data_IF_929580406212
#
_entry.id   IF_929580406212
#
_cell.length_a   1.000
_cell.length_b   1.000
_cell.length_c   1.000
_cell.angle_alpha   90.00
_cell.angle_beta   90.00
_cell.angle_gamma   90.00
#
_symmetry.space_group_name_H-M   'P 1'
#
loop_
_entity.id
_entity.type
_entity.pdbx_description
1 polymer ?
#
# COMPACT_ATOMS: atom_id res chain seq x y z
N UNK A 1 -27.67 -0.93 1.72
CA UNK A 1 -26.44 0.16 2.10
C UNK A 1 -25.88 0.09 3.12
N UNK A 2 -24.80 -0.81 3.62
CA UNK A 2 -23.86 -1.16 5.35
C UNK A 2 -23.45 0.38 4.87
N UNK A 3 -24.30 1.14 6.22
CA UNK A 3 -23.10 2.22 6.53
C UNK A 3 -22.14 1.37 7.59
N UNK A 4 -21.35 2.27 7.53
CA UNK A 4 -20.06 2.02 7.83
C UNK A 4 -19.58 2.75 9.23
N UNK A 5 -20.25 1.95 10.09
CA UNK A 5 -20.35 2.26 11.93
C UNK A 5 -18.73 2.47 12.27
N UNK A 6 -18.55 3.63 12.43
CA UNK A 6 -17.13 4.01 13.04
C UNK A 6 -17.72 3.87 14.38
N UNK A 7 -16.71 3.21 15.05
CA UNK A 7 -16.42 3.12 17.02
C UNK A 7 -15.65 3.48 17.88
N UNK A 8 -15.66 3.60 18.98
CA UNK A 8 -14.69 4.61 19.83
C UNK A 8 -13.06 3.55 19.77
N UNK A 9 -13.24 2.42 19.67
CA UNK A 9 -12.32 1.68 19.01
C UNK A 9 -11.68 1.84 17.74
N UNK A 10 -12.37 1.85 16.79
CA UNK A 10 -11.70 2.48 15.71
C UNK A 10 -10.78 4.15 16.02
N UNK A 11 -11.39 4.96 16.54
CA UNK A 11 -10.85 6.54 16.73
C UNK A 11 -9.67 6.12 17.69
N UNK A 12 -9.77 5.29 18.57
CA UNK A 12 -8.48 5.02 19.51
C UNK A 12 -7.26 4.62 18.97
N UNK A 13 -7.97 3.23 17.89
CA UNK A 13 -6.87 2.90 17.00
C UNK A 13 -5.80 3.83 16.00
N UNK A 14 -6.69 4.68 15.62
CA UNK A 14 -6.45 5.71 14.67
C UNK A 14 -5.32 6.76 15.91
N UNK A 15 -5.69 7.32 16.88
CA UNK A 15 -5.16 8.26 17.77
C UNK A 15 -3.61 7.11 18.43
N UNK A 16 -3.90 6.08 18.34
CA UNK A 16 -2.92 5.04 19.12
C UNK A 16 -1.72 5.24 17.73
N UNK A 17 -1.77 5.21 16.47
CA UNK A 17 -0.95 4.82 15.56
C UNK A 17 -0.55 6.29 15.04
N UNK A 18 -1.06 7.11 15.41
CA UNK A 18 -0.66 9.06 14.45
C UNK A 18 0.44 8.82 15.73
N UNK A 19 -0.11 8.87 17.11
CA UNK A 19 1.09 9.33 18.18
C UNK A 19 2.19 8.53 17.75
N UNK A 20 2.22 7.53 17.72
CA UNK A 20 3.18 6.28 17.64
C UNK A 20 4.22 6.96 16.32
N UNK A 21 3.54 7.59 15.24
CA UNK A 21 4.01 7.83 14.14
C UNK A 21 4.83 9.20 14.01
N UNK A 22 3.87 9.67 15.08
CA UNK A 22 4.67 11.13 15.71
C UNK A 22 5.77 11.26 16.29
N UNK A 23 6.34 10.11 17.22
CA UNK A 23 7.24 9.99 18.10
C UNK A 23 8.32 9.09 17.35
N UNK A 24 8.04 8.10 16.44
CA UNK A 24 8.97 7.61 15.92
C UNK A 24 9.31 7.75 14.14
N UNK A 25 8.30 8.34 13.34
CA UNK A 25 8.40 8.75 12.42
C UNK A 25 8.15 10.21 12.06
N UNK A 26 9.03 11.08 12.66
CA UNK A 26 8.85 12.60 11.97
C UNK A 26 10.20 12.57 11.00
N UNK A 27 10.09 13.73 10.21
CA UNK A 27 10.29 13.95 9.43
C UNK A 27 12.02 13.57 8.99
N UNK A 28 12.57 14.26 9.86
CA UNK A 28 14.69 13.55 9.80
C UNK A 28 15.07 12.29 10.26
N UNK A 29 14.04 11.42 10.29
CA UNK A 29 14.14 10.36 10.64
C UNK A 29 13.31 9.45 9.40
N UNK A 30 11.99 10.01 8.84
CA UNK A 30 12.25 9.92 7.45
C UNK A 30 12.88 9.93 6.12
N UNK A 31 13.38 11.23 6.67
CA UNK A 31 14.72 12.06 5.29
C UNK A 31 16.22 11.08 5.78
N UNK A 32 16.37 10.49 7.11
CA UNK A 32 17.22 9.65 7.32
C UNK A 32 17.48 8.16 6.71
N UNK A 33 16.15 7.54 6.57
CA UNK A 33 15.71 6.58 6.21
C UNK A 33 16.25 6.55 4.23
N UNK A 34 15.49 7.05 3.46
CA UNK A 34 15.67 8.01 2.62
C UNK A 34 17.21 8.04 2.05
N UNK A 35 18.46 8.83 2.75
CA UNK A 35 19.61 8.79 2.26
C UNK A 35 20.00 7.44 2.54
N UNK A 36 19.94 6.55 3.46
CA UNK A 36 19.94 5.12 3.47
C UNK A 36 20.01 4.44 2.38
N UNK A 37 18.46 4.41 1.91
CA UNK A 37 18.24 3.57 1.02
C UNK A 37 17.55 2.54 2.03
N UNK A 38 16.98 2.67 3.14
CA UNK A 38 16.10 1.67 3.68
C UNK A 38 14.73 1.80 3.79
N UNK A 39 14.16 0.81 4.25
CA UNK A 39 12.70 0.77 3.65
C UNK A 39 12.12 1.21 5.27
N UNK A 40 12.55 0.82 6.40
CA UNK A 40 12.02 1.06 7.59
C UNK A 40 13.29 0.23 8.67
N UNK A 41 13.06 1.35 9.68
CA UNK A 41 14.20 1.17 10.97
C UNK A 41 13.30 -0.36 11.25
N UNK A 42 14.34 -1.25 11.45
CA UNK A 42 14.25 -2.45 12.38
C UNK A 42 13.83 -2.20 13.50
N UNK A 43 14.15 -1.24 14.60
CA UNK A 43 13.96 -1.06 15.86
C UNK A 43 11.95 -0.33 15.91
N UNK A 44 11.85 0.41 15.07
CA UNK A 44 10.78 1.23 14.81
C UNK A 44 9.48 -0.25 14.33
N UNK A 45 10.02 -0.95 13.31
CA UNK A 45 9.17 -2.46 13.28
C UNK A 45 9.22 -3.08 14.29
N UNK A 46 9.89 -3.64 14.43
CA UNK A 46 10.26 -4.21 15.58
C UNK A 46 8.95 -3.72 17.32
N UNK A 47 8.49 -2.61 16.88
CA UNK A 47 7.75 -2.02 18.23
C UNK A 47 6.55 -2.46 17.81
N UNK A 48 6.12 -1.81 16.06
CA UNK A 48 5.16 -1.63 15.63
C UNK A 48 4.51 -3.26 16.17
N UNK A 49 5.62 -4.01 15.77
CA UNK A 49 4.81 -5.56 16.03
C UNK A 49 4.38 -5.79 17.59
N UNK A 50 5.69 -5.53 19.02
CA UNK A 50 5.09 -5.98 19.91
C UNK A 50 4.59 -4.89 20.54
N UNK A 51 4.65 -3.75 20.57
CA UNK A 51 3.42 -2.53 21.51
C UNK A 51 2.19 -2.72 20.85
N UNK A 52 2.03 -2.51 19.42
CA UNK A 52 0.84 -1.89 19.19
C UNK A 52 0.30 -3.37 18.12
N UNK A 53 1.36 -4.07 17.68
CA UNK A 53 0.32 -5.34 17.03
C UNK A 53 0.18 -5.02 15.67
N UNK A 54 0.41 -3.78 15.42
CA UNK A 54 0.03 -3.84 14.08
C UNK A 54 -0.01 -4.70 12.93
N UNK A 55 1.38 -5.46 12.70
CA UNK A 55 1.36 -6.66 11.93
C UNK A 55 0.60 -8.33 11.64
N UNK A 56 0.07 -8.05 13.19
CA UNK A 56 -0.94 -8.94 13.96
C UNK A 56 -2.08 -8.93 13.60
N UNK A 57 -2.71 -7.39 12.63
CA UNK A 57 -3.78 -7.03 12.97
C UNK A 57 -5.20 -7.87 12.18
N UNK A 58 -4.99 -7.95 10.84
CA UNK A 58 -6.10 -8.89 10.26
C UNK A 58 -5.65 -10.61 10.18
N UNK A 59 -4.63 -11.01 10.81
CA UNK A 59 -3.80 -12.40 10.86
C UNK A 59 -4.84 -12.99 11.82
N UNK A 60 -5.56 -14.24 11.90
CA UNK A 60 -6.43 -14.76 12.86
C UNK A 60 -5.57 -15.12 13.77
N UNK A 61 -6.14 -15.14 15.23
CA UNK A 61 -5.51 -15.91 16.35
C UNK A 61 -4.84 -17.09 15.99
N UNK A 62 -5.16 -18.08 15.17
CA UNK A 62 -4.86 -19.83 14.65
C UNK A 62 -3.60 -19.69 14.14
N UNK A 63 -3.19 -18.23 13.96
CA UNK A 63 -1.72 -17.77 13.34
C UNK A 63 -0.53 -16.92 14.25
N UNK A 64 -1.85 -16.63 15.23
CA UNK A 64 -0.92 -15.70 16.17
C UNK A 64 -1.31 -14.27 15.77
N UNK A 65 -2.46 -13.71 15.38
CA UNK A 65 -2.54 -12.55 14.89
C UNK A 65 -4.33 -12.05 15.95
N UNK A 66 -4.26 -10.52 15.85
CA UNK A 66 -5.52 -10.71 16.24
C UNK A 66 -6.91 -10.45 15.58
N UNK A 67 -7.43 -10.83 14.41
CA UNK A 67 -8.88 -11.58 14.09
C UNK A 67 -9.52 -10.33 13.41
N UNK A 68 -8.55 -9.14 13.56
CA UNK A 68 -9.60 -7.58 13.27
C UNK A 68 -9.79 -7.65 11.71
N UNK A 69 -10.55 -6.58 10.85
CA UNK A 69 -11.34 -6.27 9.47
C UNK A 69 -10.34 -5.94 8.98
N UNK A 70 -10.54 -5.57 7.67
CA UNK A 70 -9.96 -4.86 6.69
C UNK A 70 -10.02 -3.06 6.96
N UNK A 71 -10.96 -2.84 7.36
CA UNK A 71 -11.57 -1.42 7.97
C UNK A 71 -10.12 -1.14 9.28
N UNK A 72 -9.99 -1.91 9.92
CA UNK A 72 -8.99 -1.28 11.04
C UNK A 72 -7.84 -1.63 10.60
N UNK A 73 -7.07 -2.20 9.49
CA UNK A 73 -5.90 -1.99 8.81
C UNK A 73 -5.75 -1.09 8.17
N UNK A 74 -6.76 -0.40 6.90
CA UNK A 74 -7.39 0.87 6.50
C UNK A 74 -6.56 1.91 7.00
N UNK A 75 -7.11 1.94 8.32
CA UNK A 75 -7.13 3.17 9.60
C UNK A 75 -5.61 3.02 10.01
N UNK A 76 -5.14 1.92 9.99
CA UNK A 76 -3.57 2.19 10.24
C UNK A 76 -2.88 2.37 9.09
N UNK A 77 -3.10 1.96 8.12
CA UNK A 77 -2.36 2.45 6.71
C UNK A 77 -2.82 4.09 6.53
N UNK A 78 -3.67 4.86 6.83
CA UNK A 78 -3.92 5.86 6.53
C UNK A 78 -3.21 6.99 7.42
N UNK A 79 -2.84 6.48 8.81
CA UNK A 79 -1.91 6.96 9.58
C UNK A 79 -0.48 7.24 8.99
N UNK A 80 -0.33 5.81 9.00
CA UNK A 80 1.06 5.69 8.30
C UNK A 80 1.44 6.46 6.81
N UNK A 81 0.70 6.53 6.14
CA UNK A 81 0.40 7.60 4.53
C UNK A 81 0.78 8.91 5.31
N UNK A 82 -0.06 9.19 6.07
CA UNK A 82 0.22 10.58 6.46
C UNK A 82 1.05 11.25 6.83
N UNK A 83 2.53 10.08 7.85
CA UNK A 83 3.29 10.22 8.34
C UNK A 83 4.77 9.75 7.23
N UNK A 84 4.00 9.61 6.44
CA UNK A 84 5.38 8.57 5.23
C UNK A 84 6.57 7.87 6.24
N UNK A 85 5.20 7.17 6.93
CA UNK A 85 6.04 5.79 7.66
C UNK A 85 5.91 4.46 7.29
N UNK A 86 7.18 3.77 7.70
CA UNK A 86 7.21 2.57 7.43
C UNK A 86 6.71 1.35 6.48
N UNK A 87 7.31 2.34 5.25
CA UNK A 87 7.31 1.72 3.74
C UNK A 87 7.37 0.23 3.82
N UNK A 88 7.58 -0.38 4.68
CA UNK A 88 7.93 -2.29 4.48
C UNK A 88 6.26 -2.68 4.90
N UNK A 89 5.68 -1.78 6.15
CA UNK A 89 4.22 -2.58 6.52
C UNK A 89 3.13 -2.61 4.97
N UNK A 90 2.95 -1.63 4.27
CA UNK A 90 1.93 -1.79 2.87
C UNK A 90 2.63 -3.36 2.54
N UNK A 91 3.64 -3.36 1.71
CA UNK A 91 3.92 -4.85 0.98
C UNK A 91 3.50 -5.84 1.76
N UNK A 92 4.06 -5.79 2.86
CA UNK A 92 3.87 -6.78 4.01
C UNK A 92 2.55 -7.17 4.88
N UNK A 93 1.45 -6.09 4.62
CA UNK A 93 -0.37 -6.11 4.67
C UNK A 93 -0.35 -6.73 3.13
N UNK A 94 -0.30 -6.08 2.01
CA UNK A 94 -0.72 -6.94 0.87
C UNK A 94 0.09 -8.73 0.66
N UNK A 95 0.98 -8.74 1.15
CA UNK A 95 1.25 -9.96 1.08
C UNK A 95 0.92 -11.00 2.01
N UNK A 96 0.25 -10.67 3.44
CA UNK A 96 -0.41 -11.47 4.65
C UNK A 96 -1.99 -11.83 4.05
N UNK A 97 -2.72 -10.24 2.88
CA UNK A 97 -3.85 -10.72 2.57
C UNK A 97 -3.51 -11.73 1.31
N UNK A 98 -2.67 -11.75 0.88
CA UNK A 98 -2.72 -12.58 -0.31
C UNK A 98 -2.51 -14.00 -0.02
N UNK A 99 -1.42 -14.10 1.71
CA UNK A 99 -1.37 -15.65 2.00
C UNK A 99 -2.72 -16.14 2.47
N UNK A 100 -3.83 -15.16 2.81
CA UNK A 100 -5.09 -15.68 3.37
C UNK A 100 -5.86 -15.99 2.41
N UNK A 101 -6.16 -14.84 1.14
CA UNK A 101 -6.88 -15.58 0.28
C UNK A 101 -6.36 -16.65 -0.86
N UNK A 102 -5.12 -16.79 -0.94
CA UNK A 102 -4.38 -17.55 -2.06
C UNK A 102 -3.73 -18.52 -0.81
N UNK A 103 -3.42 -18.60 0.03
CA UNK A 103 -2.59 -20.13 0.51
C UNK A 103 -3.11 -20.50 1.14
N UNK A 104 -3.07 -22.26 0.81
CA UNK A 104 -3.44 -23.40 1.51
C UNK A 104 -3.18 -23.00 3.16
N UNK A 105 -3.54 -23.77 4.12
CA UNK A 105 -3.61 -24.37 5.22
C UNK A 105 -1.83 -24.73 5.58
N UNK A 106 -1.24 -25.27 4.75
CA UNK A 106 0.11 -25.19 5.24
C UNK A 106 0.71 -23.64 5.17
N UNK A 107 0.45 -23.13 3.97
CA UNK A 107 1.34 -21.88 3.26
C UNK A 107 1.21 -20.59 4.41
N UNK A 108 -0.04 -20.65 5.14
CA UNK A 108 -0.64 -19.37 5.91
C UNK A 108 0.24 -20.73 7.37
N UNK A 109 0.24 -21.38 7.72
CA UNK A 109 0.59 -21.80 8.86
C UNK A 109 2.16 -21.57 8.64
N UNK A 110 2.80 -21.70 7.28
CA UNK A 110 4.44 -21.69 7.39
C UNK A 110 5.09 -20.36 7.66
N UNK A 111 3.93 -19.01 7.25
CA UNK A 111 4.13 -17.70 7.27
C UNK A 111 3.60 -16.40 7.86
N UNK A 112 2.11 -17.13 7.96
CA UNK A 112 1.23 -15.68 9.03
C UNK A 112 2.26 -15.67 10.57
N UNK A 113 2.49 -16.59 11.10
CA UNK A 113 2.74 -16.28 12.35
C UNK A 113 4.52 -15.58 12.78
N UNK A 114 5.09 -15.67 11.22
CA UNK A 114 6.45 -14.67 11.04
C UNK A 114 6.10 -13.05 10.86
N UNK A 115 4.65 -12.92 10.33
CA UNK A 115 4.41 -11.73 10.19
C UNK A 115 3.49 -11.03 10.98
N UNK A 116 2.62 -11.93 11.90
CA UNK A 116 2.40 -11.45 13.03
C UNK A 116 3.67 -10.89 13.91
N UNK A 117 4.35 -11.87 13.85
CA UNK A 117 5.41 -11.56 15.33
C UNK A 117 6.67 -10.47 14.89
N UNK A 118 6.58 -10.18 13.88
CA UNK A 118 7.34 -8.51 12.63
C UNK A 118 8.75 -9.65 12.68
N UNK A 119 9.02 -11.17 12.85
CA UNK A 119 10.02 -11.54 12.57
C UNK A 119 10.27 -11.75 10.83
N UNK A 120 8.75 -11.41 9.92
CA UNK A 120 8.76 -11.67 8.65
C UNK A 120 8.47 -10.54 7.73
N UNK A 121 9.49 -9.39 7.26
CA UNK A 121 9.02 -9.14 5.75
C UNK A 121 8.88 -9.60 4.69
N UNK A 122 7.28 -9.22 4.41
CA UNK A 122 7.05 -10.08 3.29
C UNK A 122 6.86 -8.75 1.75
N UNK A 123 6.69 -9.34 0.49
CA UNK A 123 6.33 -8.11 -0.32
C UNK A 123 5.30 -9.01 -1.59
N UNK A 124 4.27 -8.50 -2.38
CA UNK A 124 3.94 -9.49 -3.68
C UNK A 124 5.05 -8.36 -4.52
N UNK A 125 4.68 -9.78 -5.72
CA UNK A 125 5.63 -9.43 -6.94
C UNK A 125 4.47 -9.98 -8.23
N UNK A 126 3.67 -9.09 -8.94
CA UNK A 126 2.55 -9.77 -9.64
C UNK A 126 2.15 -8.23 -10.69
N UNK A 127 1.59 -8.72 -11.74
CA UNK A 127 1.16 -7.85 -12.96
C UNK A 127 0.09 -7.58 -12.38
N UNK A 128 -0.48 -5.86 -12.04
CA UNK A 128 -1.63 -5.72 -11.11
C UNK A 128 -2.97 -5.41 -12.47
N UNK A 129 -2.93 -5.66 -13.72
CA UNK A 129 -3.73 -6.34 -14.51
C UNK A 129 -4.52 -8.31 -14.66
N UNK A 130 -5.21 -8.19 -14.38
CA UNK A 130 -5.38 -9.66 -13.74
C UNK A 130 -5.89 -10.37 -15.15
N UNK A 131 -6.46 -9.95 -16.07
CA UNK A 131 -6.36 -10.25 -17.70
C UNK A 131 -4.86 -10.41 -18.48
N UNK A 132 -4.18 -9.94 -17.97
CA UNK A 132 -2.99 -9.94 -18.78
C UNK A 132 -1.89 -10.79 -18.03
N UNK A 133 -0.47 -11.22 -18.92
CA UNK A 133 -0.22 -12.38 -18.58
C UNK A 133 0.98 -11.75 -17.52
N UNK A 134 1.22 -12.64 -16.69
CA UNK A 134 2.07 -12.24 -15.59
C UNK A 134 4.23 -12.52 -15.99
N UNK A 135 5.05 -11.50 -16.01
CA UNK A 135 6.09 -11.22 -16.35
C UNK A 135 7.31 -12.72 -15.60
N UNK A 136 6.66 -13.43 -14.91
CA UNK A 136 7.22 -14.71 -14.37
C UNK A 136 6.51 -15.62 -15.20
N UNK A 137 7.25 -16.61 -15.27
CA UNK A 137 6.91 -18.34 -15.79
C UNK A 137 7.14 -19.07 -14.56
N UNK A 138 6.46 -20.58 -14.14
CA UNK A 138 6.50 -21.39 -13.50
C UNK A 138 6.49 -22.33 -14.21
N UNK A 139 7.43 -23.29 -13.67
CA UNK A 139 7.73 -24.87 -14.37
C UNK A 139 7.65 -25.88 -13.20
N UNK A 140 7.21 -26.57 -13.44
CA UNK A 140 7.47 -27.75 -12.66
C UNK A 140 9.27 -28.82 -13.04
N UNK A 141 9.49 -29.43 -12.05
CA UNK A 141 10.79 -30.21 -12.10
C UNK A 141 10.45 -31.45 -11.18
N UNK A 142 11.83 -31.71 -11.99
CA UNK A 142 11.74 -33.15 -10.57
C UNK A 142 11.60 -33.22 -8.79
N UNK A 143 12.48 -31.79 -8.64
CA UNK A 143 12.84 -30.91 -7.22
C UNK A 143 11.63 -30.23 -6.73
N UNK A 144 10.56 -30.07 -7.31
CA UNK A 144 9.59 -29.15 -7.52
C UNK A 144 9.34 -28.32 -8.12
N UNK A 145 8.94 -26.92 -8.02
CA UNK A 145 8.52 -25.53 -8.66
C UNK A 145 9.89 -24.60 -9.34
N UNK A 146 9.96 -24.46 -9.65
CA UNK A 146 11.14 -23.16 -10.17
C UNK A 146 10.72 -21.93 -10.91
N UNK A 147 11.13 -21.11 -10.84
CA UNK A 147 10.76 -19.40 -11.07
C UNK A 147 11.43 -18.94 -12.22
N UNK A 148 11.19 -18.80 -13.76
CA UNK A 148 11.67 -17.93 -14.76
C UNK A 148 11.57 -16.06 -15.24
N UNK A 149 11.75 -15.61 -14.89
CA UNK A 149 11.25 -14.22 -15.49
C UNK A 149 11.80 -12.88 -14.76
N UNK A 150 11.42 -12.08 -14.89
CA UNK A 150 11.87 -10.41 -13.99
C UNK A 150 10.55 -9.99 -13.79
N UNK A 151 10.77 -9.08 -12.38
CA UNK A 151 9.57 -8.02 -12.31
C UNK A 151 10.47 -6.40 -11.80
N UNK A 152 10.07 -5.39 -12.97
CA UNK A 152 11.23 -4.44 -12.55
C UNK A 152 10.49 -3.89 -11.34
N UNK A 153 9.53 -3.49 -10.62
CA UNK A 153 9.47 -3.02 -9.82
C UNK A 153 8.69 -3.47 -8.61
N UNK A 154 9.21 -4.00 -7.26
CA UNK A 154 9.08 -5.16 -6.48
C UNK A 154 8.97 -3.97 -5.30
N UNK A 155 8.11 -3.30 -4.52
CA UNK A 155 8.35 -2.62 -2.97
C UNK A 155 8.76 -3.53 -2.26
N UNK A 156 10.03 -3.02 -1.13
CA UNK A 156 10.64 -3.49 -0.48
C UNK A 156 11.30 -4.88 -0.68
N UNK A 157 11.62 -5.47 -2.30
CA UNK A 157 12.05 -6.36 -2.99
C UNK A 157 13.29 -6.90 -2.16
N UNK A 158 14.28 -5.41 -1.88
CA UNK A 158 15.66 -5.61 -1.57
C UNK A 158 15.59 -6.38 0.01
N UNK A 159 14.58 -5.90 1.02
CA UNK A 159 14.62 -6.04 2.16
C UNK A 159 13.92 -7.66 2.75
N UNK A 160 12.76 -7.99 2.28
CA UNK A 160 12.19 -8.51 1.89
C UNK A 160 12.42 -10.23 2.16
N UNK A 161 11.81 -10.98 3.32
CA UNK A 161 12.27 -12.68 3.69
C UNK A 161 11.63 -13.39 3.14
N UNK A 162 10.34 -12.94 2.70
CA UNK A 162 9.41 -13.42 1.87
C UNK A 162 8.99 -12.57 0.45
N UNK A 163 8.74 -13.23 -0.66
CA UNK A 163 8.38 -12.36 -1.85
C UNK A 163 7.20 -13.43 -2.45
N UNK A 164 6.42 -13.34 -2.10
CA UNK A 164 5.11 -14.04 -2.93
C UNK A 164 4.97 -13.63 -4.61
N UNK A 165 5.39 -14.26 -5.55
CA UNK A 165 4.89 -14.31 -7.19
C UNK A 165 3.89 -14.57 -7.69
N UNK A 166 3.17 -13.60 -8.66
CA UNK A 166 2.39 -13.86 -9.22
C UNK A 166 3.28 -14.42 -10.25
N UNK A 167 2.73 -16.14 -11.28
CA UNK A 167 3.64 -16.47 -12.42
C UNK A 167 2.36 -17.59 -13.41
N UNK A 168 2.88 -17.44 -14.23
CA UNK A 168 2.21 -17.95 -15.65
C UNK A 168 2.50 -19.59 -15.09
N UNK A 169 1.60 -20.35 -14.87
CA UNK A 169 1.97 -21.81 -14.56
C UNK A 169 0.91 -22.56 -15.50
N UNK A 170 1.27 -24.23 -15.86
CA UNK A 170 0.33 -24.50 -16.80
C UNK A 170 -0.94 -24.49 -16.83
N UNK A 171 -1.59 -24.93 -15.37
CA UNK A 171 -2.85 -24.44 -15.33
C UNK A 171 -3.65 -22.75 -15.62
N UNK A 172 -2.64 -21.95 -15.66
CA UNK A 172 -3.16 -20.44 -15.65
C UNK A 172 -2.11 -19.71 -14.70
N UNK A 173 -2.48 -18.24 -14.36
CA UNK A 173 -1.66 -17.79 -13.06
C UNK A 173 -1.53 -18.13 -12.24
N UNK A 174 -0.53 -18.56 -11.03
CA UNK A 174 -0.77 -19.09 -9.63
C UNK A 174 0.22 -18.59 -8.23
N UNK A 175 0.27 -18.86 -7.41
CA UNK A 175 1.10 -17.74 -6.41
C UNK A 175 2.27 -18.92 -5.88
N UNK A 176 3.26 -18.64 -5.77
CA UNK A 176 4.66 -19.34 -5.43
C UNK A 176 5.20 -18.00 -4.59
N UNK A 177 5.60 -18.39 -3.17
CA UNK A 177 6.41 -18.17 -1.96
C UNK A 177 7.93 -18.40 -2.33
N UNK A 178 8.69 -17.04 -2.18
CA UNK A 178 10.04 -17.51 -2.17
C UNK A 178 10.68 -17.28 -1.21
N UNK A 179 11.75 -17.86 -0.84
CA UNK A 179 12.37 -17.21 0.51
C UNK A 179 13.60 -16.18 -0.07
N UNK A 180 13.54 -15.60 1.31
CA UNK A 180 14.52 -14.13 0.82
C UNK A 180 16.03 -14.17 0.20
N UNK A 181 16.39 -15.38 0.73
CA UNK A 181 18.30 -15.77 -0.27
C UNK A 181 18.13 -16.86 -0.25
N UNK A 182 17.77 -17.68 -2.02
CA UNK A 182 17.92 -18.50 -2.65
C UNK A 182 18.69 -18.18 -4.24
N UNK A 183 19.20 -19.33 -4.13
CA UNK A 183 19.57 -19.61 -5.68
C UNK A 183 19.13 -18.82 -6.86
N UNK A 184 19.35 -18.30 -7.49
CA UNK A 184 18.93 -17.75 -8.96
C UNK A 184 17.82 -17.04 -8.40
N UNK A 185 17.99 -16.22 -7.73
CA UNK A 185 17.42 -14.60 -7.37
C UNK A 185 18.30 -13.63 -6.90
N UNK A 186 18.06 -12.76 -8.18
CA UNK A 186 19.07 -11.79 -8.61
C UNK A 186 18.17 -10.43 -7.62
N UNK A 187 18.59 -9.40 -6.43
CA UNK A 187 17.36 -8.41 -6.39
C UNK A 187 18.95 -7.01 -7.08
N UNK A 188 17.84 -6.25 -7.33
CA UNK A 188 18.79 -4.55 -7.57
C UNK A 188 17.77 -3.50 -7.08
N UNK A 189 18.41 -2.49 -6.96
CA UNK A 189 17.53 -2.07 -6.37
C UNK A 189 17.11 -0.73 -7.38
N UNK A 190 16.25 -0.57 -8.02
CA UNK A 190 15.32 0.32 -8.62
C UNK A 190 15.65 2.33 -8.47
N UNK A 191 16.05 3.08 -9.21
CA UNK A 191 15.89 4.46 -9.21
C UNK A 191 14.51 4.60 -9.14
N UNK A 192 13.98 5.00 -8.18
CA UNK A 192 12.38 5.92 -8.11
C UNK A 192 12.68 7.28 -7.68
N UNK A 193 12.08 7.77 -8.06
CA UNK A 193 11.45 9.61 -7.92
C UNK A 193 11.22 9.47 -6.25
N UNK A 194 10.13 8.75 -5.73
CA UNK A 194 10.00 8.79 -4.50
C UNK A 194 11.05 7.44 -4.04
N UNK A 195 11.88 8.48 -3.12
CA UNK A 195 12.68 8.24 -1.84
C UNK A 195 12.15 7.25 -1.07
N UNK A 196 11.07 7.80 -0.14
CA UNK A 196 10.39 7.27 1.05
C UNK A 196 9.87 5.61 0.67
N UNK A 197 10.15 4.88 -0.40
CA UNK A 197 9.78 3.85 -0.41
C UNK A 197 10.95 2.66 -1.47
N UNK A 198 11.47 2.03 -1.10
CA UNK A 198 12.27 1.58 -1.47
C UNK A 198 11.80 0.16 -2.78
N UNK A 199 12.13 0.84 -3.66
CA UNK A 199 12.34 -0.48 -4.95
C UNK A 199 13.24 -1.54 -5.87
N UNK A 200 12.46 -2.54 -5.46
CA UNK A 200 13.84 -3.62 -6.43
C UNK A 200 13.29 -4.25 -7.94
N UNK A 201 14.47 -4.37 -8.16
CA UNK A 201 14.22 -5.24 -9.50
C UNK A 201 14.27 -6.58 -9.35
N UNK A 202 13.11 -7.60 -9.37
CA UNK A 202 14.03 -8.64 -9.15
C UNK A 202 13.77 -10.14 -10.39
N UNK A 203 15.01 -10.37 -10.30
CA UNK A 203 15.26 -11.40 -11.63
C UNK A 203 15.19 -12.72 -11.07
N UNK A 204 14.60 -13.72 -11.79
CA UNK A 204 14.39 -15.49 -11.11
C UNK A 204 14.95 -16.18 -12.37
N UNK A 205 16.14 -17.01 -12.02
CA UNK A 205 16.57 -18.11 -13.05
C UNK A 205 16.99 -19.36 -12.35
N UNK A 206 15.57 -20.00 -12.88
CA UNK A 206 15.54 -21.40 -12.25
C UNK A 206 15.19 -21.11 -11.01
N UNK A 207 14.71 -20.00 -10.18
CA UNK A 207 14.71 -19.98 -8.70
C UNK A 207 13.57 -20.76 -8.00
N UNK A 208 13.87 -21.75 -7.12
CA UNK A 208 12.93 -22.62 -6.02
C UNK A 208 11.74 -21.65 -5.76
N UNK A 209 10.76 -22.24 -5.77
CA UNK A 209 9.58 -21.83 -5.55
C UNK A 209 9.00 -23.14 -4.69
N UNK A 210 7.59 -22.84 -3.75
CA UNK A 210 6.58 -23.26 -3.37
C UNK A 210 5.48 -22.85 -3.67
N UNK A 211 4.38 -23.72 -4.00
CA UNK A 211 2.93 -23.16 -4.51
C UNK A 211 2.13 -22.69 -3.09
N UNK A 212 2.04 -21.72 -3.02
CA UNK A 212 0.81 -20.92 -2.02
C UNK A 212 -1.11 -22.10 -2.01
N UNK A 213 -0.97 -22.19 -2.97
CA UNK A 213 -2.04 -23.68 -2.89
C UNK A 213 -2.46 -23.79 -4.49
N UNK A 214 -3.16 -24.94 -4.44
CA UNK A 214 -3.75 -25.63 -5.78
C UNK A 214 -4.44 -24.39 -7.00
N UNK A 215 -4.91 -24.88 -7.65
CA UNK A 215 -5.45 -24.76 -8.93
C UNK A 215 -6.70 -23.14 -8.58
N UNK A 216 -7.01 -22.95 -7.37
CA UNK A 216 -7.72 -21.86 -6.92
C UNK A 216 -7.25 -20.29 -7.25
N UNK A 217 -5.20 -20.62 -7.75
CA UNK A 217 -5.01 -19.17 -7.12
C UNK A 217 -5.02 -18.59 -8.53
N UNK A 218 -5.62 -18.48 -9.52
CA UNK A 218 -6.12 -18.04 -10.80
C UNK A 218 -7.48 -17.06 -10.30
N UNK A 219 -8.53 -17.75 -9.97
CA UNK A 219 -9.52 -17.32 -9.75
C UNK A 219 -9.54 -16.19 -8.53
N UNK A 220 -8.16 -16.32 -7.84
CA UNK A 220 -8.26 -15.23 -6.64
C UNK A 220 -7.10 -14.17 -7.19
N UNK A 221 -6.29 -14.32 -8.30
CA UNK A 221 -5.90 -12.82 -8.53
C UNK A 221 -6.11 -11.64 -9.15
N UNK A 222 -7.91 -11.84 -8.97
CA UNK A 222 -7.97 -10.55 -9.35
C UNK A 222 -9.08 -9.47 -7.85
N UNK A 223 -9.03 -11.07 -6.83
CA UNK A 223 -9.40 -11.10 -5.45
C UNK A 223 -7.96 -10.05 -4.88
N UNK A 224 -6.59 -10.42 -5.10
CA UNK A 224 -5.34 -9.66 -4.63
C UNK A 224 -5.18 -8.99 -5.33
N UNK A 225 -5.61 -8.41 -6.29
CA UNK A 225 -5.67 -6.91 -6.92
C UNK A 225 -6.28 -6.18 -6.52
N UNK A 226 -7.65 -6.67 -6.26
CA UNK A 226 -8.64 -5.36 -5.27
C UNK A 226 -8.09 -4.72 -4.14
N UNK A 227 -7.59 -6.32 -3.24
CA UNK A 227 -7.04 -5.62 -2.27
C UNK A 227 -5.93 -4.96 -1.93
N UNK A 228 -5.34 -5.06 -2.57
CA UNK A 228 -3.70 -4.24 -3.13
C UNK A 228 -4.47 -2.97 -3.36
N UNK A 229 -5.07 -2.40 -4.40
CA UNK A 229 -5.44 -1.09 -4.92
C UNK A 229 -6.20 -0.65 -3.79
N UNK A 230 -7.37 -1.53 -2.34
CA UNK A 230 -7.51 -0.89 -1.55
C UNK A 230 -6.81 -0.23 -0.82
N UNK A 231 -5.33 -1.40 -0.18
CA UNK A 231 -4.76 -1.21 1.08
C UNK A 231 -3.58 0.37 0.50
N UNK A 232 -3.47 0.10 -0.81
CA UNK A 232 -2.16 1.54 -1.10
C UNK A 232 -3.71 2.74 -1.35
N UNK A 233 -4.96 2.88 -1.49
CA UNK A 233 -6.07 3.71 -1.68
C UNK A 233 -5.61 4.39 -0.05
N UNK A 234 -5.57 3.47 1.09
CA UNK A 234 -5.54 3.85 2.50
C UNK A 234 -4.23 4.55 2.62
N UNK A 235 -3.04 4.15 2.47
CA UNK A 235 -1.92 5.46 2.28
C UNK A 235 -1.93 6.19 1.54
N UNK A 236 -2.43 6.40 0.51
CA UNK A 236 -2.68 7.74 -0.38
C UNK A 236 -3.94 8.62 -0.10
N UNK A 237 -4.56 8.23 0.68
CA UNK A 237 -5.36 9.10 1.33
C UNK A 237 -5.07 9.72 2.98
N UNK A 238 -4.08 9.11 3.72
CA UNK A 238 -3.23 9.53 4.70
C UNK A 238 -2.54 10.65 3.97
N UNK A 239 -1.62 10.31 3.33
CA UNK A 239 -0.59 11.10 2.60
C UNK A 239 -1.66 12.40 1.98
N UNK A 240 -2.26 12.18 1.54
CA UNK A 240 -3.44 13.46 0.70
C UNK A 240 -4.17 14.54 1.93
N UNK A 241 -4.41 13.47 2.66
CA UNK A 241 -4.72 14.38 4.19
C UNK A 241 -4.10 15.15 5.09
N UNK A 242 -2.71 14.86 5.21
CA UNK A 242 -1.68 15.27 5.52
C UNK A 242 -1.13 16.60 4.67
N UNK A 243 -1.55 16.43 3.61
CA UNK A 243 -1.16 17.70 2.46
C UNK A 243 -2.08 18.80 2.29
N UNK A 244 -3.71 18.58 2.85
CA UNK A 244 -4.40 19.40 3.12
C UNK A 244 -4.10 20.14 3.95
N UNK A 245 -3.56 19.38 5.41
CA UNK A 245 -3.80 20.01 6.68
C UNK A 245 -2.56 21.03 5.70
N UNK A 246 -1.15 20.52 6.17
CA UNK A 246 -0.01 21.63 5.51
C UNK A 246 -0.70 22.51 5.12
N UNK A 247 -1.33 22.79 3.65
CA UNK A 247 -1.78 23.89 3.44
C UNK A 247 -2.67 24.83 3.71
N UNK A 248 -3.59 24.05 5.05
CA UNK A 248 -4.39 25.02 5.53
C UNK A 248 -3.85 25.54 6.39
N UNK A 249 -3.07 25.21 7.23
CA UNK A 249 -1.63 25.97 8.13
C UNK A 249 -1.35 26.42 8.22
N UNK A 250 -0.58 26.58 6.82
CA UNK A 250 0.28 27.69 6.15
C UNK A 250 -0.68 28.77 5.32
N UNK A 251 -1.52 28.64 4.94
CA UNK A 251 -2.78 29.53 4.19
C UNK A 251 -3.12 30.35 5.55
N UNK A 252 -2.93 29.83 7.16
CA UNK A 252 -3.22 30.39 8.46
C UNK A 252 -2.32 31.27 8.61
N UNK A 253 -0.84 31.23 8.79
CA UNK A 253 0.29 31.64 8.93
C UNK A 253 1.12 32.54 8.32
N UNK A 254 0.78 32.31 7.05
CA UNK A 254 1.61 32.76 6.18
C UNK A 254 1.23 34.20 5.80
N UNK A 255 1.99 35.10 5.99
CA UNK A 255 1.51 37.05 5.88
C UNK A 255 2.07 37.21 4.27
N UNK A 256 1.36 37.65 3.00
CA UNK A 256 1.57 38.54 2.35
C UNK A 256 0.40 39.39 1.54
N UNK A 257 1.45 40.65 1.18
CA UNK A 257 0.08 41.69 0.88
C UNK A 257 -0.18 42.14 2.01
N UNK A 258 -0.12 42.54 3.22
CA UNK A 258 -0.47 43.06 4.38
C UNK A 258 -2.15 42.09 5.32
N UNK A 259 -1.73 40.97 4.69
CA UNK A 259 -2.59 39.61 5.40
C UNK A 259 -2.53 38.48 5.42
N UNK A 260 -3.12 37.23 5.97
CA UNK A 260 -2.87 35.73 5.84
C UNK A 260 -3.10 35.48 4.46
N UNK A 261 -2.85 34.39 3.49
CA UNK A 261 -2.84 33.95 2.16
C UNK A 261 -3.81 33.33 2.08
N UNK A 262 -4.58 32.98 3.04
CA UNK A 262 -6.00 32.25 3.26
C UNK A 262 -6.93 33.26 3.01
N UNK A 263 -6.64 34.23 3.38
CA UNK A 263 -7.49 35.33 3.20
C UNK A 263 -8.10 36.01 1.99
N UNK A 264 -7.07 35.37 0.95
CA UNK A 264 -7.47 35.56 -0.64
C UNK A 264 -7.92 33.91 -1.12
N UNK A 265 -9.17 34.69 -1.72
CA UNK A 265 -9.93 33.57 -2.55
C UNK A 265 -9.63 32.06 -2.55
N UNK A 266 -8.66 32.77 -4.05
CA UNK A 266 -7.86 31.95 -4.81
C UNK A 266 -7.39 30.90 -4.06
N UNK A 267 -6.44 30.47 -2.59
CA UNK A 267 -6.10 29.94 -1.75
C UNK A 267 -7.54 29.97 -0.89
N UNK A 268 -7.89 30.18 -0.36
CA UNK A 268 -9.12 29.61 0.72
C UNK A 268 -10.13 28.18 0.06
N UNK A 269 -10.52 28.75 -1.77
CA UNK A 269 -11.00 27.92 -2.70
C UNK A 269 -10.25 26.98 -3.08
N UNK A 270 -8.85 26.59 -3.13
CA UNK A 270 -7.74 25.45 -3.19
C UNK A 270 -7.66 24.29 -2.37
N UNK A 271 -7.95 25.31 -0.56
CA UNK A 271 -7.86 24.27 0.74
C UNK A 271 -9.08 23.43 0.56
N UNK A 272 -9.95 24.33 0.52
CA UNK A 272 -11.64 23.45 0.57
C UNK A 272 -11.81 22.92 -0.74
N UNK A 273 -11.28 22.54 -2.03
CA UNK A 273 -11.13 21.50 -3.18
C UNK A 273 -10.08 20.69 -2.40
N UNK A 274 -9.17 20.62 -1.96
CA UNK A 274 -8.57 19.77 -1.21
C UNK A 274 -9.11 19.04 -0.56
N UNK A 275 -9.47 19.58 0.40
CA UNK A 275 -10.59 19.06 1.97
C UNK A 275 -11.46 18.10 1.07
N UNK A 276 -12.69 18.44 -0.05
CA UNK A 276 -13.09 17.96 -0.93
C UNK A 276 -12.94 16.45 -1.22
N UNK A 277 -11.79 16.59 -2.14
CA UNK A 277 -10.81 15.46 -2.73
C UNK A 277 -10.96 14.43 -1.61
N UNK A 278 -10.54 15.24 -0.76
CA UNK A 278 -9.77 14.05 0.34
C UNK A 278 -10.77 13.33 1.03
N UNK A 279 -12.27 14.06 1.32
CA UNK A 279 -13.30 13.62 1.74
C UNK A 279 -13.85 12.25 0.94
N UNK A 280 -14.31 13.01 -0.18
CA UNK A 280 -14.84 12.22 -1.04
C UNK A 280 -13.75 10.64 -0.90
N UNK A 281 -12.87 10.81 -1.78
CA UNK A 281 -11.71 9.56 -2.06
C UNK A 281 -11.66 8.91 -0.38
N UNK A 282 -11.52 9.27 0.39
CA UNK A 282 -11.92 8.67 1.55
C UNK A 282 -12.69 7.83 2.04
N UNK A 283 -14.34 8.28 1.27
CA UNK A 283 -15.11 7.77 1.21
C UNK A 283 -15.37 6.91 0.82
N UNK A 284 -14.70 7.05 -0.48
CA UNK A 284 -14.67 5.24 -0.98
C UNK A 284 -14.18 4.17 -0.97
N UNK A 285 -13.01 4.44 -0.12
CA UNK A 285 -11.99 3.80 0.68
C UNK A 285 -12.74 3.04 1.83
N UNK A 286 -13.23 3.58 3.00
CA UNK A 286 -13.80 3.12 3.62
C UNK A 286 -15.38 2.19 3.26
N UNK A 287 -15.75 2.54 2.34
CA UNK A 287 -17.16 1.87 1.29
C UNK A 287 -16.31 0.35 1.33
N UNK A 288 -15.11 0.44 0.61
CA UNK A 288 -14.54 -0.57 -0.18
C UNK A 288 -14.30 -1.56 1.22
N UNK A 289 -13.58 -1.10 2.50
CA UNK A 289 -12.79 -1.91 3.16
C UNK A 289 -14.58 -2.21 4.21
N UNK A 290 -15.45 -1.98 4.18
CA UNK A 290 -16.88 -2.26 4.71
C UNK A 290 -16.80 -3.55 4.08
N UNK A 291 -17.28 -3.55 2.75
CA UNK A 291 -17.73 -4.16 1.88
C UNK A 291 -16.62 -6.02 1.74
N UNK A 292 -15.68 -5.34 1.70
CA UNK A 292 -14.30 -6.45 2.35
C UNK A 292 -14.45 -7.31 3.13
N UNK A 293 -14.79 -6.73 4.76
CA UNK A 293 -14.89 -7.27 5.67
C UNK A 293 -16.04 -7.71 5.80
N UNK A 294 -16.80 -8.12 4.82
CA UNK A 294 -17.72 -8.78 4.85
C UNK A 294 -18.26 -9.19 3.91
N UNK A 295 -16.88 -9.75 2.75
CA UNK A 295 -16.41 -11.24 1.83
C UNK A 295 -16.50 -10.58 0.85
N UNK A 296 -15.62 -11.43 0.17
CA UNK A 296 -15.38 -11.12 -0.98
C UNK A 296 -16.20 -11.17 -2.15
N UNK A 297 -17.18 -9.88 -2.26
CA UNK A 297 -18.59 -10.14 -2.66
C UNK A 297 -18.55 -9.05 -4.23
N UNK A 298 -19.29 -9.02 -5.03
CA UNK A 298 -19.39 -8.48 -6.39
C UNK A 298 -19.36 -7.17 -6.23
N UNK A 299 -19.88 -6.62 -4.86
CA UNK A 299 -19.85 -4.91 -4.56
C UNK A 299 -18.28 -4.49 -3.81
N UNK A 300 -17.57 -5.72 -3.90
CA UNK A 300 -16.62 -5.28 -3.51
C UNK A 300 -15.54 -4.99 -4.69
N UNK A 301 -15.92 -6.31 -5.49
CA UNK A 301 -15.26 -5.96 -7.06
C UNK A 301 -15.36 -5.03 -7.68
N UNK A 302 -16.35 -4.01 -7.08
CA UNK A 302 -16.57 -2.92 -7.93
C UNK A 302 -15.90 -1.55 -7.02
N UNK A 303 -16.31 -1.55 -5.77
CA UNK A 303 -15.93 -0.54 -4.92
C UNK A 303 -14.51 -0.42 -4.88
N UNK A 304 -13.55 -1.89 -5.40
CA UNK A 304 -12.17 -1.88 -4.91
C UNK A 304 -11.62 -0.60 -5.91
N UNK A 305 -11.51 -0.93 -7.52
CA UNK A 305 -11.36 -0.18 -8.38
C UNK A 305 -11.55 1.00 -8.76
N UNK A 306 -12.59 1.73 -8.26
CA UNK A 306 -13.32 2.91 -7.87
C UNK A 306 -12.61 3.70 -6.75
N UNK A 307 -12.20 3.00 -5.49
CA UNK A 307 -11.36 3.82 -4.63
C UNK A 307 -9.99 3.69 -5.06
N UNK A 308 -9.14 2.98 -5.78
CA UNK A 308 -7.73 3.11 -6.03
C UNK A 308 -7.92 4.39 -7.21
N UNK A 309 -8.99 4.04 -8.21
CA UNK A 309 -8.62 5.42 -9.31
C UNK A 309 -8.95 6.38 -8.04
N UNK A 310 -10.18 6.72 -7.48
CA UNK A 310 -10.05 8.28 -6.74
C UNK A 310 -9.28 8.61 -5.89
N UNK A 311 -8.84 7.59 -5.45
CA UNK A 311 -7.52 7.66 -4.62
C UNK A 311 -6.22 8.41 -4.85
N UNK A 312 -6.18 7.72 -6.11
CA UNK A 312 -4.94 8.18 -6.71
C UNK A 312 -4.93 10.05 -7.77
N UNK A 313 -6.30 10.09 -8.29
CA UNK A 313 -6.32 11.58 -8.79
C UNK A 313 -6.30 12.59 -8.04
N UNK A 314 -6.88 12.15 -6.30
CA UNK A 314 -7.28 13.19 -5.67
C UNK A 314 -5.45 13.12 -4.63
N UNK A 315 -4.76 12.18 -4.51
CA UNK A 315 -3.50 12.19 -3.40
C UNK A 315 -2.91 13.00 -4.71
N UNK A 316 -2.60 12.84 -5.93
CA UNK A 316 -2.29 13.65 -6.83
C UNK A 316 -2.51 15.23 -7.29
N UNK A 317 -3.78 15.42 -7.01
CA UNK A 317 -4.20 17.12 -7.01
C UNK A 317 -3.92 17.48 -5.76
N UNK A 318 -4.56 16.92 -4.63
CA UNK A 318 -3.81 17.67 -3.50
C UNK A 318 -2.61 18.07 -3.36
N UNK A 319 -1.45 16.75 -3.33
CA UNK A 319 -0.28 17.18 -3.25
C UNK A 319 -0.01 18.14 -4.16
N UNK A 320 0.16 18.62 -5.14
CA UNK A 320 0.28 19.40 -6.00
C UNK A 320 -0.05 20.89 -5.12
N UNK A 321 -1.10 20.91 -5.58
CA UNK A 321 -1.94 21.79 -4.63
C UNK A 321 -1.29 22.47 -3.22
N UNK A 322 -0.86 21.09 -2.48
CA UNK A 322 -0.14 21.89 -1.75
C UNK A 322 1.34 22.42 -1.66
N UNK A 323 1.81 22.02 -3.13
CA UNK A 323 3.18 22.39 -2.75
C UNK A 323 2.71 24.17 -3.74
N UNK A 324 1.46 24.44 -4.42
CA UNK A 324 1.23 25.61 -5.05
C UNK A 324 1.22 26.46 -4.05
N UNK A 325 0.17 26.12 -2.91
CA UNK A 325 0.24 26.93 -1.58
C UNK A 325 1.16 27.72 -0.71
N UNK A 326 2.03 26.64 -0.53
CA UNK A 326 3.32 26.60 -0.22
C UNK A 326 4.30 28.10 -1.18
N UNK A 327 3.86 27.96 -2.33
CA UNK A 327 4.78 28.47 -3.37
C UNK A 327 6.62 27.91 -3.25
N UNK A 328 7.42 28.81 -3.51
CA UNK A 328 8.43 28.39 -3.91
C UNK A 328 9.27 27.29 -2.53
N UNK A 329 9.15 27.90 -1.26
CA UNK A 329 9.35 26.45 -1.05
C UNK A 329 8.79 24.97 -0.42
N UNK A 330 7.39 24.90 -1.16
CA UNK A 330 7.38 23.51 -0.93
C UNK A 330 7.89 22.62 -2.21
N UNK A 331 8.80 23.55 -3.32
CA UNK A 331 9.57 22.82 -3.93
C UNK A 331 10.89 22.54 -3.14
N UNK A 332 11.38 23.15 -2.31
CA UNK A 332 13.06 22.75 -2.00
C UNK A 332 13.06 21.31 -0.97
N UNK A 333 13.93 21.02 -0.76
CA UNK A 333 14.34 20.36 0.27
C UNK A 333 13.94 20.84 1.86
N UNK A 334 13.91 21.99 2.23
CA UNK A 334 14.18 22.52 3.84
C UNK A 334 12.38 21.83 4.13
N UNK A 335 11.61 22.21 2.57
CA UNK A 335 9.84 21.21 3.63
C UNK A 335 9.52 19.66 2.60
N UNK A 336 8.95 19.53 3.65
CA UNK A 336 8.24 18.28 3.15
C UNK A 336 7.21 18.19 2.08
N UNK A 337 6.46 19.20 1.35
CA UNK A 337 5.20 19.13 0.58
C UNK A 337 5.85 18.25 -0.33
N UNK A 338 7.17 18.34 -1.02
CA UNK A 338 7.79 17.53 -2.08
C UNK A 338 7.89 16.31 -1.88
N UNK A 339 8.21 15.75 -0.97
CA UNK A 339 7.90 14.10 -0.19
C UNK A 339 6.87 13.53 -1.01
N UNK A 340 5.68 14.27 -0.50
CA UNK A 340 4.32 13.68 -0.42
C UNK A 340 3.66 13.26 -1.90
N UNK A 341 4.12 14.77 -2.71
CA UNK A 341 4.19 14.35 -4.19
C UNK A 341 4.86 13.43 -4.83
N UNK A 342 5.98 13.25 -4.61
CA UNK A 342 6.72 12.06 -5.25
C UNK A 342 6.29 10.84 -4.69
N UNK A 343 5.63 10.55 -3.57
CA UNK A 343 4.62 9.52 -3.08
C UNK A 343 3.73 9.49 -4.01
N UNK A 344 2.65 10.63 -3.98
CA UNK A 344 1.52 10.47 -4.36
C UNK A 344 1.45 9.79 -6.09
N UNK A 345 3.05 10.48 -6.87
CA UNK A 345 3.37 10.07 -8.13
C UNK A 345 3.78 8.29 -8.15
N UNK A 346 4.33 7.94 -7.16
CA UNK A 346 4.90 6.37 -6.92
C UNK A 346 3.96 5.47 -6.94
N UNK A 347 2.72 5.94 -6.01
CA UNK A 347 1.88 4.65 -5.39
C UNK A 347 0.47 4.77 -6.77
N UNK A 348 0.46 6.23 -7.29
CA UNK A 348 -0.42 6.18 -8.52
C UNK A 348 -0.20 5.08 -9.87
N UNK A 349 1.30 4.74 -9.46
CA UNK A 349 1.46 2.91 -10.62
C UNK A 349 1.59 1.98 -9.74
N UNK A 350 1.68 1.67 -8.35
CA UNK A 350 1.51 0.90 -7.80
C UNK A 350 0.60 0.16 -7.68
N UNK A 351 0.30 -0.59 -7.81
CA UNK A 351 -0.89 -1.80 -7.89
C UNK A 351 -1.78 -1.61 -9.35
N UNK A 352 -1.21 -0.83 -10.11
CA UNK A 352 -2.23 -0.44 -10.99
C UNK A 352 -2.55 1.42 -10.79
N UNK A 353 -2.22 1.64 -12.19
CA UNK A 353 -2.68 3.13 -12.16
C UNK A 353 -4.50 3.61 -12.05
N UNK A 354 -4.68 4.75 -12.24
CA UNK A 354 -5.89 5.05 -12.30
C UNK A 354 -6.53 4.63 -13.62
N UNK A 355 -6.40 4.45 -14.93
CA UNK A 355 -6.34 4.14 -16.00
C UNK A 355 -7.26 2.98 -15.47
N UNK A 356 -6.18 2.28 -15.64
CA UNK A 356 -6.50 0.21 -15.55
C UNK A 356 -7.78 0.14 -14.45
N UNK A 357 -7.70 0.80 -13.32
CA UNK A 357 -8.59 0.59 -12.42
C UNK A 357 -10.07 1.24 -12.56
N UNK A 358 -9.84 1.87 -13.64
CA UNK A 358 -10.95 2.31 -14.13
C UNK A 358 -11.53 1.65 -15.65
N UNK A 359 -10.84 1.14 -16.15
CA UNK A 359 -11.28 -0.35 -17.33
C UNK A 359 -11.42 -1.16 -16.57
N UNK A 360 -10.86 -2.35 -15.34
CA UNK A 360 -11.19 -2.86 -14.44
C UNK A 360 -12.89 -2.48 -13.98
N UNK A 361 -13.34 -1.87 -13.88
CA UNK A 361 -14.47 -1.15 -13.48
C UNK A 361 -15.49 -1.37 -14.57
N UNK A 362 -15.13 -1.04 -15.55
CA UNK A 362 -15.92 -1.05 -17.08
C UNK A 362 -15.98 -2.60 -17.67
N UNK A 363 -15.26 -2.87 -17.72
CA UNK A 363 -15.12 -4.69 -17.75
C UNK A 363 -16.07 -5.14 -17.09
N UNK A 364 -16.00 -5.38 -15.69
CA UNK A 364 -16.69 -5.73 -14.77
C UNK A 364 -18.02 -5.20 -14.72
N UNK A 365 -18.57 -4.14 -15.44
CA UNK A 365 -20.20 -3.40 -15.51
C UNK A 365 -20.59 -3.67 -17.15
N UNK A 366 -19.79 -4.68 -17.43
CA UNK A 366 -20.30 -5.19 -18.84
C UNK A 366 -20.45 -3.88 -19.80
N UNK A 367 -19.62 -2.92 -19.87
CA UNK A 367 -19.68 -1.80 -20.51
C UNK A 367 -18.62 -1.39 -21.87
N UNK A 368 -17.97 -2.61 -21.81
CA UNK A 368 -17.13 -2.52 -22.56
C UNK A 368 -17.04 -2.86 -24.25
#
# INVERSE_FOLDING_TARGET
MNDVTFTGEHAALSETVREFCAKKSPEDVVRGLMERGEGSERAMWEQMARQIGMQALIIPETYGGLGAGLLELVLVLEELGAALACPSFLPTAIAAQTLLVAGDEAAQAAWLPGIADGTTFATVALVPDPDAPQTVDARQTADGWVLDGVVEAVADGLGANLIIVAANAPGGPAFFALEGRLPGLGRAAVRSNDLTRPMARLELAAAPAATLGGEVAAQVLPLVVDLAGLLVSAEQIGGARRCADMAADYARTRYQFGRAIGDFQAIAHKCVDMLLAVESARAAVYHAASLASAGASAEFALAAPLAKSACTEASLAVAADNIQVHGGIGFTWEHPAHLYLRRALADGTYMGDARLHRELLVRRLGLD
#
